data_IF_641497808432
#
_entry.id   IF_641497808432
#
_cell.length_a   1.000
_cell.length_b   1.000
_cell.length_c   1.000
_cell.angle_alpha   90.00
_cell.angle_beta   90.00
_cell.angle_gamma   90.00
#
_symmetry.space_group_name_H-M   'P 1'
#
loop_
_entity.id
_entity.type
_entity.pdbx_description
1 polymer ?
#
# COMPACT_ATOMS: atom_id res chain seq x y z
N UNK A 1 -4.61 1.39 -0.78
CA UNK A 1 -3.44 0.68 -0.93
C UNK A 1 -3.53 -0.59 -0.92
N UNK A 2 -3.38 -1.35 -1.67
CA UNK A 2 -3.25 -2.94 -2.15
C UNK A 2 -2.49 -3.78 -2.81
N UNK A 3 -1.63 -5.13 -1.43
CA UNK A 3 -0.85 -5.85 -1.93
C UNK A 3 -1.36 -7.28 -2.25
N UNK A 4 -0.63 -7.03 -4.02
CA UNK A 4 -1.31 -7.95 -5.00
C UNK A 4 0.38 -9.15 -4.58
N UNK A 5 -0.67 -10.33 -4.45
CA UNK A 5 0.65 -11.27 -4.27
C UNK A 5 0.13 -12.87 -5.33
N UNK A 6 0.68 -13.78 -5.66
CA UNK A 6 0.95 -14.92 -5.86
C UNK A 6 0.83 -16.17 -5.35
N UNK A 7 1.17 -17.05 -5.86
CA UNK A 7 0.50 -18.75 -5.04
C UNK A 7 2.26 -19.17 -4.87
N UNK A 8 3.51 -18.44 -5.72
CA UNK A 8 4.47 -18.84 -5.45
C UNK A 8 5.46 -17.42 -4.33
N UNK A 9 4.75 -17.14 -4.11
CA UNK A 9 4.91 -16.46 -2.76
C UNK A 9 5.90 -14.78 -3.25
N UNK A 10 5.58 -14.35 -4.99
CA UNK A 10 5.65 -13.35 -5.26
C UNK A 10 4.84 -11.90 -4.70
N UNK A 11 5.37 -10.64 -4.50
CA UNK A 11 4.19 -9.71 -4.49
C UNK A 11 5.09 -8.69 -5.55
N UNK A 12 3.78 -7.85 -6.02
CA UNK A 12 3.62 -6.56 -6.46
C UNK A 12 4.39 -5.19 -6.51
N UNK A 13 5.14 -4.95 -6.50
CA UNK A 13 5.58 -3.97 -5.95
C UNK A 13 5.70 -2.40 -7.05
N UNK A 14 5.88 -1.27 -6.14
CA UNK A 14 6.34 -0.23 -6.59
C UNK A 14 7.18 0.11 -6.39
N UNK A 15 8.35 0.78 -7.37
CA UNK A 15 9.44 1.85 -6.83
C UNK A 15 9.53 3.40 -7.27
N UNK A 16 8.07 3.76 -6.61
CA UNK A 16 8.16 5.58 -7.06
C UNK A 16 9.12 6.43 -7.04
N UNK A 17 8.91 7.24 -8.19
CA UNK A 17 9.63 8.24 -8.20
C UNK A 17 9.20 9.81 -7.52
N UNK A 18 8.13 9.46 -7.31
CA UNK A 18 7.69 11.10 -6.26
C UNK A 18 8.63 11.30 -5.21
N UNK A 19 9.08 12.09 -4.94
CA UNK A 19 10.80 12.54 -4.55
C UNK A 19 9.89 13.09 -2.23
N UNK A 20 8.70 13.34 -2.53
CA UNK A 20 8.11 13.28 -1.63
C UNK A 20 8.00 12.41 -0.60
N UNK A 21 7.59 10.77 -0.99
CA UNK A 21 7.41 10.14 -0.67
C UNK A 21 8.50 8.79 -1.44
N UNK A 22 9.73 8.66 -1.61
CA UNK A 22 10.20 7.42 -2.26
C UNK A 22 10.18 6.36 -2.01
N UNK A 23 10.26 5.13 -2.89
CA UNK A 23 10.81 3.98 -2.46
C UNK A 23 10.01 2.89 -2.66
N UNK A 24 9.81 2.00 -2.43
CA UNK A 24 9.17 0.44 -2.25
C UNK A 24 8.08 0.66 -1.98
N UNK A 25 6.61 0.56 -2.80
CA UNK A 25 5.52 0.26 -1.83
C UNK A 25 4.25 -0.30 -2.44
N UNK A 26 3.56 -0.98 -1.86
CA UNK A 26 2.15 -1.33 -2.99
C UNK A 26 1.79 -0.59 -3.43
N UNK A 27 0.84 -0.71 -5.11
CA UNK A 27 0.10 0.46 -5.42
C UNK A 27 -1.25 0.61 -4.82
N UNK A 28 -1.81 2.19 -4.99
CA UNK A 28 -2.78 2.59 -4.61
C UNK A 28 -2.69 4.26 -4.59
N UNK A 29 -4.02 5.12 -4.30
CA UNK A 29 -4.15 6.01 -4.52
C UNK A 29 -5.51 6.35 -3.71
N UNK A 30 -5.60 8.17 -4.14
CA UNK A 30 -6.71 8.64 -3.75
C UNK A 30 -8.31 7.99 -3.86
N UNK A 31 -8.82 8.15 -2.84
CA UNK A 31 -10.53 8.18 -3.59
C UNK A 31 -11.33 9.32 -3.54
N UNK A 32 -11.59 9.10 -5.02
CA UNK A 32 -12.68 10.30 -5.53
C UNK A 32 -14.18 10.66 -4.79
N UNK A 33 -14.61 11.06 -4.68
CA UNK A 33 -15.47 12.40 -4.13
C UNK A 33 -16.74 11.06 -4.38
N UNK A 34 -17.02 10.31 -5.35
CA UNK A 34 -18.45 9.82 -6.06
C UNK A 34 -18.04 8.29 -6.15
N UNK A 35 -17.06 7.63 -5.90
CA UNK A 35 -16.46 6.08 -5.91
C UNK A 35 -16.62 5.46 -4.63
N UNK A 36 -17.08 3.98 -4.56
CA UNK A 36 -16.58 3.09 -3.26
C UNK A 36 -15.42 2.63 -2.90
N UNK A 37 -15.02 3.03 -1.81
CA UNK A 37 -13.18 2.58 -0.90
C UNK A 37 -13.35 1.51 -1.81
N UNK A 38 -13.56 0.25 -2.19
CA UNK A 38 -13.43 -0.56 -3.18
C UNK A 38 -12.93 -0.30 -4.33
N UNK A 39 -13.80 0.18 -4.87
CA UNK A 39 -13.71 0.09 -6.04
C UNK A 39 -12.29 1.61 -6.79
N UNK A 40 -11.94 2.54 -5.61
CA UNK A 40 -11.33 3.20 -5.89
C UNK A 40 -9.89 2.26 -5.96
N UNK A 41 -9.67 1.60 -5.11
CA UNK A 41 -8.29 0.40 -4.83
C UNK A 41 -8.54 -0.26 -6.17
N UNK A 42 -9.53 -0.68 -6.55
CA UNK A 42 -9.69 -1.42 -8.07
C UNK A 42 -9.06 -0.78 -9.13
N UNK A 43 -9.58 0.59 -9.23
CA UNK A 43 -9.33 1.38 -9.99
C UNK A 43 -7.96 1.84 -10.32
N UNK A 44 -7.40 2.67 -9.35
CA UNK A 44 -5.77 2.77 -8.91
C UNK A 44 -5.26 1.99 -8.90
N UNK A 45 -5.11 0.47 -8.67
CA UNK A 45 -4.26 -0.72 -9.43
C UNK A 45 -3.97 -0.83 -10.74
N UNK A 46 -5.47 -0.54 -11.60
CA UNK A 46 -5.48 -0.84 -13.60
C UNK A 46 -4.49 0.17 -13.40
N UNK A 47 -4.65 1.63 -13.26
CA UNK A 47 -4.17 3.08 -13.72
C UNK A 47 -2.69 2.89 -13.48
N UNK A 48 -2.26 2.60 -11.91
CA UNK A 48 -0.72 2.01 -11.76
C UNK A 48 -0.27 1.16 -12.78
N UNK A 49 -0.79 -0.41 -12.05
CA UNK A 49 0.07 -1.36 -12.97
C UNK A 49 -0.43 -2.16 -14.14
N UNK A 50 -1.63 -1.76 -14.88
CA UNK A 50 -2.47 -2.40 -15.81
C UNK A 50 -2.69 -3.46 -14.78
N UNK A 51 -2.91 -4.06 -13.94
CA UNK A 51 -3.68 -5.21 -13.44
C UNK A 51 -5.00 -4.74 -12.97
N UNK A 52 -6.16 -5.92 -13.23
CA UNK A 52 -7.18 -6.35 -12.95
C UNK A 52 -7.68 -6.56 -11.67
N UNK A 53 -8.04 -6.23 -10.65
CA UNK A 53 -8.03 -7.37 -9.33
C UNK A 53 -9.37 -7.29 -9.04
N UNK A 54 -9.58 -8.16 -7.96
CA UNK A 54 -11.06 -8.49 -7.58
C UNK A 54 -10.72 -9.08 -6.08
N UNK A 55 -11.73 -9.82 -5.54
CA UNK A 55 -11.38 -10.38 -4.05
C UNK A 55 -10.91 -9.77 -3.13
N UNK A 56 -10.86 -8.40 -2.81
CA UNK A 56 -10.12 -7.54 -1.66
C UNK A 56 -10.58 -7.83 -0.61
N UNK A 57 -9.48 -8.34 0.48
CA UNK A 57 -9.69 -8.38 1.58
C UNK A 57 -9.12 -7.55 2.43
N UNK A 58 -9.78 -6.54 3.16
CA UNK A 58 -9.35 -5.38 4.37
C UNK A 58 -8.56 -6.43 5.84
N UNK A 59 -7.33 -6.05 5.06
CA UNK A 59 -5.99 -6.49 6.46
C UNK A 59 -5.74 -5.25 7.53
N UNK A 60 -6.14 -4.07 7.58
CA UNK A 60 -6.40 -3.24 8.35
C UNK A 60 -6.34 -1.69 7.89
N UNK A 61 -5.53 -0.43 8.74
CA UNK A 61 -6.02 0.89 8.24
C UNK A 61 -3.88 1.02 8.25
N UNK A 62 -3.70 1.97 7.88
CA UNK A 62 -2.28 2.93 8.46
C UNK A 62 -3.37 4.63 8.61
N UNK A 63 -3.19 5.63 9.65
CA UNK A 63 -3.97 6.60 9.47
C UNK A 63 -2.05 7.38 10.61
N UNK A 64 -2.83 8.58 10.19
CA UNK A 64 -2.05 9.80 11.36
C UNK A 64 -2.98 11.16 11.27
N UNK A 65 -2.61 12.24 12.05
CA UNK A 65 -3.33 13.33 12.59
C UNK A 65 -2.21 14.09 11.23
N UNK A 66 -3.04 15.32 10.54
CA UNK A 66 -2.49 16.15 9.92
C UNK A 66 -2.50 17.19 10.86
N UNK A 67 -1.40 18.11 10.24
CA UNK A 67 -1.55 19.73 11.12
C UNK A 67 -2.62 20.45 10.82
N UNK A 68 -3.33 20.38 10.39
CA UNK A 68 -4.84 20.77 10.79
C UNK A 68 -5.46 20.23 11.12
N UNK A 69 -5.30 19.07 12.18
CA UNK A 69 -6.21 18.16 13.04
C UNK A 69 -7.30 17.22 12.26
N UNK A 70 -7.01 17.34 10.70
CA UNK A 70 -7.52 15.88 9.86
C UNK A 70 -7.28 14.68 10.21
N UNK A 71 -7.47 13.85 10.48
CA UNK A 71 -7.22 12.61 9.89
C UNK A 71 -6.89 12.40 8.77
N UNK A 72 -5.80 11.23 8.32
CA UNK A 72 -5.20 11.05 6.98
C UNK A 72 -5.43 9.34 6.95
N UNK A 73 -6.26 8.42 6.56
CA UNK A 73 -6.69 7.18 6.84
C UNK A 73 -6.12 6.41 5.26
N UNK A 74 -5.24 5.35 5.29
CA UNK A 74 -5.18 4.77 4.26
C UNK A 74 -5.99 3.12 4.56
N UNK A 75 -6.57 2.79 3.68
CA UNK A 75 -6.86 0.96 4.10
C UNK A 75 -5.82 0.58 3.38
N UNK A 76 -5.72 -0.80 3.85
CA UNK A 76 -4.81 -1.62 3.47
C UNK A 76 -5.34 -3.26 2.74
N UNK A 77 -5.29 -2.98 1.93
CA UNK A 77 -6.51 -4.08 1.47
C UNK A 77 -5.26 -5.52 0.55
N UNK A 78 -5.39 -6.92 1.01
CA UNK A 78 -4.40 -7.87 -0.60
C UNK A 78 -5.46 -8.53 -0.98
N UNK A 79 -4.80 -9.21 -2.04
CA UNK A 79 -5.88 -9.93 -3.30
C UNK A 79 -4.58 -11.12 -3.86
N UNK A 80 -4.90 -11.90 -3.96
CA UNK A 80 -4.19 -13.09 -5.35
C UNK A 80 -5.03 -13.03 -6.31
N UNK A 81 -6.31 -12.59 -6.62
CA UNK A 81 -7.02 -12.56 -7.49
C UNK A 81 -7.22 -11.22 -8.74
N UNK A 82 -6.47 -11.41 -9.20
CA UNK A 82 -5.58 -10.41 -10.56
C UNK A 82 -5.55 -11.07 -11.83
N UNK A 83 -5.75 -10.25 -12.66
CA UNK A 83 -5.32 -10.98 -14.33
C UNK A 83 -4.47 -9.40 -15.57
N UNK A 84 -4.73 -9.71 -16.43
CA UNK A 84 -3.65 -8.93 -17.01
C UNK A 84 -1.95 -8.84 -17.19
N UNK A 85 -1.74 -7.71 -17.78
CA UNK A 85 0.17 -7.39 -17.87
C UNK A 85 0.57 -6.35 -17.50
N UNK A 86 1.32 -6.69 -16.41
CA UNK A 86 2.05 -5.64 -15.51
C UNK A 86 2.46 -4.24 -16.75
N UNK A 87 2.23 -2.74 -16.49
CA UNK A 87 2.90 -2.20 -16.85
C UNK A 87 3.20 -0.86 -16.15
N UNK A 88 4.29 -0.30 -16.17
CA UNK A 88 4.58 0.62 -15.28
C UNK A 88 4.10 2.27 -15.40
N UNK A 89 3.91 2.82 -14.61
CA UNK A 89 3.07 3.88 -14.91
C UNK A 89 4.16 5.64 -15.00
N UNK A 90 3.17 6.50 -14.64
CA UNK A 90 4.24 7.42 -14.63
C UNK A 90 4.91 8.02 -12.97
N UNK A 91 4.30 7.27 -12.41
CA UNK A 91 4.28 7.39 -11.18
C UNK A 91 5.33 6.27 -10.49
N UNK A 92 5.74 5.71 -10.73
CA UNK A 92 6.53 4.54 -10.47
C UNK A 92 7.05 3.90 -11.87
N UNK A 93 8.11 2.67 -10.56
CA UNK A 93 8.62 1.31 -11.92
C UNK A 93 7.64 0.28 -11.21
N UNK A 94 6.82 -0.50 -11.75
CA UNK A 94 5.89 -1.40 -11.62
C UNK A 94 6.46 -3.10 -11.94
N UNK A 95 7.17 -3.81 -10.87
CA UNK A 95 7.50 -5.22 -10.71
C UNK A 95 7.35 -6.07 -10.02
N UNK A 96 7.39 -7.57 -10.17
CA UNK A 96 7.55 -8.66 -8.86
C UNK A 96 8.47 -8.75 -8.51
N UNK A 97 8.33 -9.16 -7.00
CA UNK A 97 9.66 -9.87 -6.42
C UNK A 97 8.93 -10.47 -5.47
N UNK A 98 10.01 -11.63 -4.74
CA UNK A 98 9.47 -12.17 -3.34
C UNK A 98 9.12 -11.27 -2.28
N UNK A 99 8.12 -11.81 -1.83
CA UNK A 99 8.04 -11.57 -0.24
C UNK A 99 8.87 -11.51 0.34
N UNK A 100 9.84 -12.42 0.70
CA UNK A 100 11.27 -13.07 1.73
C UNK A 100 12.03 -11.60 1.22
N UNK A 101 12.11 -11.52 0.25
CA UNK A 101 13.25 -10.54 -0.18
C UNK A 101 13.02 -8.81 -0.21
N UNK A 102 12.01 -8.59 -0.16
CA UNK A 102 11.19 -7.35 -0.01
C UNK A 102 11.96 -6.53 1.33
N UNK A 103 12.81 -7.02 1.95
CA UNK A 103 13.10 -6.60 3.14
C UNK A 103 14.90 -5.68 3.00
N UNK A 104 15.43 -6.35 1.26
CA UNK A 104 16.90 -6.25 1.20
C UNK A 104 16.28 -4.93 0.25
N UNK A 105 15.21 -4.27 -0.09
CA UNK A 105 14.80 -3.03 -0.92
C UNK A 105 14.45 -1.81 -0.05
N UNK A 106 14.76 -0.57 -1.00
CA UNK A 106 14.43 0.11 -0.17
C UNK A 106 13.28 0.93 -0.15
N UNK A 107 12.45 0.46 1.27
CA UNK A 107 10.86 0.95 1.37
C UNK A 107 10.43 2.23 1.42
N UNK A 108 9.83 2.60 0.83
CA UNK A 108 8.57 3.91 1.53
C UNK A 108 8.87 4.42 2.70
N UNK A 109 9.25 5.42 3.33
CA UNK A 109 8.82 5.69 4.78
C UNK A 109 7.41 4.88 5.04
N UNK A 110 7.76 4.40 6.45
CA UNK A 110 6.48 3.42 7.04
C UNK A 110 5.96 2.30 6.61
N UNK A 111 6.67 1.42 5.45
CA UNK A 111 6.48 0.30 4.44
C UNK A 111 6.79 -0.58 5.67
N UNK A 112 7.78 -0.35 5.67
CA UNK A 112 7.97 -1.62 6.66
C UNK A 112 6.92 -2.25 7.94
N UNK A 113 6.54 -0.80 8.71
CA UNK A 113 5.72 -1.22 9.50
C UNK A 113 4.39 -1.81 9.20
N UNK A 114 3.96 -0.93 7.86
CA UNK A 114 2.70 -1.55 6.91
C UNK A 114 3.06 -2.98 6.41
N UNK A 115 3.84 -3.51 6.37
CA UNK A 115 4.28 -4.80 5.93
C UNK A 115 3.70 -5.55 7.08
N UNK A 116 3.83 -5.89 8.61
CA UNK A 116 3.61 -6.13 9.84
C UNK A 116 1.78 -6.58 9.57
N UNK A 117 1.01 -5.39 9.39
CA UNK A 117 -0.32 -5.19 9.30
C UNK A 117 -1.10 -6.23 7.89
N UNK A 118 -0.42 -6.11 6.94
CA UNK A 118 -0.71 -7.32 5.76
C UNK A 118 -0.37 -8.55 5.68
N UNK A 119 0.53 -9.34 7.14
CA UNK A 119 1.09 -10.19 7.00
C UNK A 119 0.49 -10.89 8.03
N UNK A 120 0.38 -9.95 9.29
CA UNK A 120 0.16 -11.00 10.62
C UNK A 120 -1.62 -9.99 11.11
N UNK A 121 -2.43 -11.26 11.53
CA UNK A 121 -3.45 -11.02 12.04
C UNK A 121 -3.79 -10.32 13.44
N UNK A 122 -2.56 -9.94 13.64
CA UNK A 122 -2.19 -9.76 15.24
C UNK A 122 -2.28 -8.00 15.04
N UNK A 123 -2.09 -7.29 14.15
CA UNK A 123 -2.08 -5.97 13.92
C UNK A 123 -3.40 -5.36 12.83
N UNK A 124 -4.24 -4.79 13.72
CA UNK A 124 -5.43 -3.82 12.67
C UNK A 124 -4.81 -2.37 11.80
N UNK A 125 -3.86 -1.78 12.97
CA UNK A 125 -4.04 -0.30 12.47
C UNK A 125 -2.12 -0.36 12.52
N UNK A 126 -1.91 0.63 11.76
CA UNK A 126 -0.20 1.15 11.66
C UNK A 126 -0.61 2.83 12.31
N UNK A 127 -0.54 3.01 13.25
CA UNK A 127 -1.01 3.81 13.64
C UNK A 127 0.72 5.16 13.68
N UNK A 128 0.70 6.33 13.09
CA UNK A 128 2.18 7.32 13.24
C UNK A 128 1.77 8.02 13.73
N UNK A 129 2.34 8.42 14.96
CA UNK A 129 2.57 8.84 15.61
C UNK A 129 3.03 10.57 15.44
N UNK A 130 2.32 11.54 14.97
CA UNK A 130 3.02 12.74 14.68
C UNK A 130 3.04 13.89 15.76
N UNK A 131 2.68 13.76 16.98
CA UNK A 131 2.58 14.72 18.14
C UNK A 131 3.54 15.00 18.65
N UNK A 132 3.53 16.38 19.08
CA UNK A 132 5.03 17.51 19.85
C UNK A 132 6.50 16.90 19.13
N UNK A 133 6.18 16.45 17.49
CA UNK A 133 7.31 16.27 16.64
C UNK A 133 7.83 15.02 16.36
N UNK A 134 6.91 13.84 16.75
CA UNK A 134 7.73 12.82 16.90
C UNK A 134 7.03 12.40 15.65
N UNK A 135 7.87 11.10 15.36
CA UNK A 135 7.65 10.19 14.23
C UNK A 135 7.84 8.83 14.16
N UNK A 136 6.81 8.29 15.54
CA UNK A 136 7.00 6.78 15.88
C UNK A 136 5.52 6.05 14.87
N UNK A 137 6.02 4.75 14.31
CA UNK A 137 5.41 4.19 14.04
C UNK A 137 4.72 2.82 15.32
N UNK A 138 3.35 2.79 15.16
CA UNK A 138 2.89 2.07 16.24
C UNK A 138 2.15 1.51 15.93
N UNK A 139 2.17 -0.41 16.25
CA UNK A 139 1.40 -1.60 16.01
C UNK A 139 0.12 -1.80 16.39
N UNK A 140 -1.26 -1.80 16.06
CA UNK A 140 -1.96 -1.56 17.11
C UNK A 140 -2.69 -3.14 17.15
#
# INVERSE_FOLDING_TARGET
MVMIYDQDGNVLVEDRLNPTWPGITFPGGHVEADEPLVDAAVREVWEETGLKVSQLELCGIKDWLEADGSRYLVLLYKTQTFSGQVKSSREGNIFWTKLADLKQLKFASGMETMLEVFLSPKYSEHYLDTTNGRHDNLLK
#
